data_IF_848190348844
#
_entry.id   IF_848190348844
#
_cell.length_a   1.000
_cell.length_b   1.000
_cell.length_c   1.000
_cell.angle_alpha   90.00
_cell.angle_beta   90.00
_cell.angle_gamma   90.00
#
_symmetry.space_group_name_H-M   'P 1'
#
loop_
_entity.id
_entity.type
_entity.pdbx_description
1 polymer ?
#
# COMPACT_ATOMS: atom_id res chain seq x y z
N UNK A 1 13.18 32.91 0.83
CA UNK A 1 11.57 33.43 0.12
C UNK A 1 10.40 32.97 0.87
N UNK A 2 9.58 33.41 0.43
CA UNK A 2 8.14 32.79 0.64
C UNK A 2 7.56 32.72 -0.10
N UNK A 3 7.07 31.35 -0.25
CA UNK A 3 6.38 30.79 -1.72
C UNK A 3 5.05 31.74 -1.86
N UNK A 4 4.62 32.01 -3.36
CA UNK A 4 4.09 32.81 -3.93
C UNK A 4 2.64 32.75 -3.41
N UNK A 5 2.05 31.08 -3.06
CA UNK A 5 0.79 30.51 -3.08
C UNK A 5 1.10 29.07 -2.39
N UNK A 6 1.12 29.44 -0.65
CA UNK A 6 1.29 28.81 0.17
C UNK A 6 1.10 29.49 1.59
N UNK A 7 1.03 28.42 2.61
CA UNK A 7 1.04 29.15 3.99
C UNK A 7 2.21 28.79 5.13
N UNK A 8 2.26 29.82 6.03
CA UNK A 8 2.97 28.89 7.00
C UNK A 8 2.27 28.66 8.21
N UNK A 9 2.23 27.70 8.58
CA UNK A 9 1.36 27.32 9.61
C UNK A 9 1.89 27.47 11.46
N UNK A 10 1.82 28.38 11.95
CA UNK A 10 2.39 28.46 13.25
C UNK A 10 2.13 27.95 14.47
N UNK A 11 2.34 26.59 14.69
CA UNK A 11 2.03 25.50 16.12
C UNK A 11 2.47 26.53 17.07
N UNK A 12 2.07 25.73 18.16
CA UNK A 12 2.25 26.39 19.52
C UNK A 12 3.91 26.81 19.77
N UNK A 13 4.54 28.00 19.68
CA UNK A 13 5.92 28.17 20.42
C UNK A 13 6.97 28.01 18.88
N UNK A 14 5.67 28.11 17.87
CA UNK A 14 6.85 28.73 16.48
C UNK A 14 6.53 29.90 16.06
N UNK A 15 7.77 30.71 15.68
CA UNK A 15 7.92 32.56 15.31
C UNK A 15 8.73 32.72 14.57
N UNK A 16 9.01 33.78 13.86
CA UNK A 16 10.04 34.66 13.57
C UNK A 16 11.01 35.57 13.82
N UNK A 17 11.99 35.38 14.21
CA UNK A 17 13.07 36.33 14.83
C UNK A 17 13.75 37.05 13.52
N UNK A 18 14.00 38.44 13.62
CA UNK A 18 14.88 39.15 13.16
C UNK A 18 16.48 39.05 13.71
N UNK A 19 17.36 38.58 12.82
CA UNK A 19 18.44 38.33 13.20
C UNK A 19 19.12 39.67 14.09
N UNK A 20 19.56 38.95 15.36
CA UNK A 20 20.15 40.90 15.76
C UNK A 20 21.85 40.62 15.97
N UNK A 21 22.17 40.26 15.09
CA UNK A 21 23.71 39.93 14.88
C UNK A 21 24.54 39.31 16.26
N UNK A 22 23.65 38.55 16.92
CA UNK A 22 24.41 37.49 17.95
C UNK A 22 24.68 36.83 17.05
N UNK A 23 26.26 35.54 17.77
CA UNK A 23 26.17 34.63 16.76
C UNK A 23 26.07 33.34 17.70
N UNK A 24 25.21 32.89 16.44
CA UNK A 24 24.49 31.48 16.62
C UNK A 24 25.56 30.15 15.69
N UNK A 25 25.93 29.41 16.64
CA UNK A 25 26.84 28.24 16.38
C UNK A 25 25.86 27.43 15.03
N UNK A 26 26.23 27.46 14.13
CA UNK A 26 25.59 26.66 13.03
C UNK A 26 24.91 27.41 11.84
N UNK A 27 24.45 28.68 12.04
CA UNK A 27 24.20 29.29 11.16
C UNK A 27 25.49 30.17 10.17
N UNK A 28 26.90 30.21 10.42
CA UNK A 28 28.09 31.15 10.74
C UNK A 28 28.28 31.02 9.50
N UNK A 29 27.89 30.81 7.83
CA UNK A 29 28.64 30.78 6.69
C UNK A 29 27.54 31.39 5.95
N UNK A 30 25.92 32.00 6.42
CA UNK A 30 25.33 32.66 5.57
C UNK A 30 24.72 31.87 4.46
N UNK A 31 24.93 30.19 5.03
CA UNK A 31 24.30 29.43 3.60
C UNK A 31 22.47 30.03 3.55
N UNK A 32 22.25 30.10 2.60
CA UNK A 32 20.77 29.72 2.09
C UNK A 32 20.10 28.33 2.49
N UNK A 33 19.28 28.18 2.85
CA UNK A 33 18.42 27.04 3.53
C UNK A 33 17.57 27.04 2.44
N UNK A 34 17.32 26.27 1.22
CA UNK A 34 16.05 26.22 0.52
C UNK A 34 14.92 24.84 0.90
N UNK A 35 14.14 25.08 0.23
CA UNK A 35 12.92 24.39 1.32
C UNK A 35 13.22 23.08 -0.40
N UNK A 36 13.24 22.03 0.15
CA UNK A 36 13.31 20.85 -0.42
C UNK A 36 11.70 20.70 -1.88
N UNK A 37 12.04 20.52 -2.79
CA UNK A 37 10.75 20.05 -4.12
C UNK A 37 9.83 19.07 -3.00
N UNK A 38 8.31 19.24 -3.20
CA UNK A 38 7.54 18.85 -2.21
C UNK A 38 7.20 17.69 -3.62
N UNK A 39 6.69 18.33 -4.99
CA UNK A 39 6.04 18.23 -6.04
C UNK A 39 5.69 16.39 -6.36
N UNK A 40 7.06 15.92 -5.71
CA UNK A 40 7.16 14.61 -6.25
C UNK A 40 6.58 13.81 -5.27
N UNK A 41 6.03 13.80 -4.55
CA UNK A 41 5.75 12.78 -3.17
C UNK A 41 3.72 12.42 -4.04
N UNK A 42 4.32 11.57 -4.51
CA UNK A 42 3.07 10.88 -5.57
C UNK A 42 1.96 9.75 -4.79
N UNK A 43 1.18 9.89 -4.41
CA UNK A 43 -0.01 9.22 -3.61
C UNK A 43 0.01 7.98 -3.67
N UNK A 44 0.65 7.45 -5.23
CA UNK A 44 1.02 6.15 -5.99
C UNK A 44 2.12 5.70 -5.65
N UNK A 45 3.27 6.28 -4.56
CA UNK A 45 4.40 5.82 -4.50
C UNK A 45 4.38 4.80 -2.89
N UNK A 46 4.11 3.58 -3.06
CA UNK A 46 4.43 2.75 -2.32
C UNK A 46 5.70 3.21 -0.35
N UNK A 47 6.66 3.85 -1.12
CA UNK A 47 7.25 4.08 0.13
C UNK A 47 7.16 5.30 1.25
N UNK A 48 5.79 5.97 1.15
CA UNK A 48 5.20 6.99 1.55
C UNK A 48 4.16 6.73 2.31
N UNK A 49 3.68 5.16 2.06
CA UNK A 49 2.31 4.73 2.93
C UNK A 49 2.92 3.54 4.00
N UNK A 50 2.67 3.71 4.99
CA UNK A 50 2.76 2.77 6.05
C UNK A 50 1.55 2.17 6.18
N UNK A 51 1.09 0.85 6.70
CA UNK A 51 0.28 -0.16 7.50
C UNK A 51 0.18 0.04 8.82
N UNK A 52 -1.24 1.17 9.25
CA UNK A 52 -1.16 0.78 10.80
C UNK A 52 -2.18 0.03 11.08
N UNK A 53 -2.57 -0.54 12.43
CA UNK A 53 -3.02 -1.29 12.98
C UNK A 53 -3.92 -0.37 13.21
N UNK A 54 -5.45 -0.87 13.73
CA UNK A 54 -6.78 -0.23 14.24
C UNK A 54 -6.62 0.77 15.39
N UNK A 55 -5.65 0.21 16.43
CA UNK A 55 -4.96 0.87 17.44
C UNK A 55 -4.48 2.37 17.08
N UNK A 56 -3.63 2.19 15.84
CA UNK A 56 -2.81 3.15 15.74
C UNK A 56 -0.95 3.02 15.74
N UNK A 57 -0.88 2.05 16.16
CA UNK A 57 0.81 1.08 16.52
C UNK A 57 1.13 0.96 14.97
N UNK A 58 2.32 0.51 14.69
CA UNK A 58 2.60 0.00 13.38
C UNK A 58 2.65 -1.53 13.74
N UNK A 59 2.12 -2.29 12.44
CA UNK A 59 2.09 -3.82 11.99
C UNK A 59 3.22 -3.87 12.21
N UNK A 60 3.66 -5.27 13.40
CA UNK A 60 5.04 -5.53 13.08
C UNK A 60 5.45 -5.99 12.13
N UNK A 61 6.79 -6.30 11.57
CA UNK A 61 7.37 -7.30 10.54
C UNK A 61 7.04 -8.43 10.80
N UNK A 62 6.21 -9.21 10.49
CA UNK A 62 5.40 -10.17 10.51
C UNK A 62 5.84 -11.18 9.27
N UNK A 63 5.44 -12.29 9.28
CA UNK A 63 4.84 -13.48 8.20
C UNK A 63 4.66 -13.02 7.14
N UNK A 64 4.08 -11.95 7.35
CA UNK A 64 2.99 -11.06 6.62
C UNK A 64 3.66 -10.39 5.26
N UNK A 65 3.31 -10.06 4.40
CA UNK A 65 3.54 -8.82 3.57
C UNK A 65 2.40 -8.96 2.64
N UNK A 66 2.78 -7.13 2.14
CA UNK A 66 1.39 -6.90 0.84
C UNK A 66 1.41 -6.44 -0.54
N UNK A 67 0.90 -6.73 -1.45
CA UNK A 67 1.49 -6.65 -2.45
C UNK A 67 1.46 -4.95 -2.69
N UNK A 68 2.56 -4.74 -3.75
CA UNK A 68 2.63 -3.29 -4.27
C UNK A 68 1.63 -2.36 -4.31
N UNK A 69 0.77 -2.66 -5.10
CA UNK A 69 -0.69 -2.28 -5.14
C UNK A 69 -1.48 -1.91 -4.06
N UNK A 70 -1.32 -2.69 -3.28
CA UNK A 70 -1.69 -2.93 -1.73
C UNK A 70 -1.00 -2.57 -0.60
N UNK A 71 0.17 -2.02 -1.01
CA UNK A 71 1.12 -1.07 -0.30
C UNK A 71 1.12 0.58 -0.29
N UNK A 72 -0.28 1.05 -0.93
CA UNK A 72 -0.86 2.36 -1.39
C UNK A 72 -2.39 2.68 -0.71
N UNK A 73 -3.11 3.02 -0.37
CA UNK A 73 -4.36 2.89 -0.03
C UNK A 73 -5.25 2.85 -1.21
N UNK A 74 -6.05 1.43 -0.35
CA UNK A 74 -6.99 0.74 -1.02
C UNK A 74 -8.57 1.18 -1.07
N UNK A 75 -9.16 0.86 -2.14
CA UNK A 75 -10.90 1.70 -2.34
C UNK A 75 -11.75 1.76 -0.69
N UNK A 76 -11.43 0.68 0.23
CA UNK A 76 -11.81 0.46 1.07
C UNK A 76 -11.01 1.05 2.75
N UNK A 77 -9.96 1.53 1.91
CA UNK A 77 -9.08 1.83 3.35
C UNK A 77 -9.49 3.23 4.07
N UNK A 78 -9.22 3.70 5.01
CA UNK A 78 -9.01 4.69 6.56
C UNK A 78 -7.40 5.48 5.89
N UNK A 79 -7.57 5.94 5.30
CA UNK A 79 -6.68 7.20 5.51
C UNK A 79 -6.06 7.92 6.34
N UNK A 80 -5.08 7.63 7.06
CA UNK A 80 -4.95 8.92 8.01
C UNK A 80 -3.19 10.00 7.62
N UNK A 81 -3.70 11.28 7.49
CA UNK A 81 -2.24 12.12 7.68
C UNK A 81 -2.25 12.60 9.10
N UNK A 82 -1.04 12.44 9.46
CA UNK A 82 -0.75 12.56 10.69
C UNK A 82 -0.71 13.89 11.30
N UNK A 83 -1.59 14.16 12.32
CA UNK A 83 -1.96 15.52 12.90
C UNK A 83 -0.64 16.12 13.33
N UNK A 84 -1.08 17.58 13.23
CA UNK A 84 0.42 18.17 13.92
C UNK A 84 1.48 18.43 12.73
N UNK A 85 1.20 17.87 11.61
CA UNK A 85 2.35 17.68 10.73
C UNK A 85 1.76 18.47 9.37
N UNK A 86 2.47 19.22 8.50
CA UNK A 86 1.99 19.61 6.96
C UNK A 86 2.21 18.82 6.06
N UNK A 87 1.54 18.59 4.99
CA UNK A 87 1.46 17.76 3.92
C UNK A 87 1.31 18.23 2.70
N UNK A 88 1.89 17.61 1.56
CA UNK A 88 1.47 17.77 0.11
C UNK A 88 1.83 16.50 -0.91
N UNK A 89 0.41 16.42 -1.48
CA UNK A 89 0.88 14.97 -2.05
C UNK A 89 -0.32 15.23 -3.63
N UNK A 90 0.65 14.09 -4.69
CA UNK A 90 0.55 14.23 -5.91
C UNK A 90 -0.59 13.48 -6.21
N UNK A 91 -1.93 13.50 -6.68
CA UNK A 91 -3.44 12.58 -6.80
C UNK A 91 -3.09 12.33 -7.94
N UNK A 92 -2.03 12.48 -8.54
CA UNK A 92 -2.67 12.19 -10.10
C UNK A 92 -2.86 10.64 -10.28
N UNK A 93 -4.06 10.32 -11.24
CA UNK A 93 -4.74 8.99 -11.46
C UNK A 93 -4.62 8.29 -12.89
N UNK A 94 -4.76 7.54 -13.22
CA UNK A 94 -5.10 7.17 -14.27
C UNK A 94 -6.59 6.62 -14.08
N UNK A 95 -7.25 6.50 -13.48
CA UNK A 95 -8.70 6.76 -13.33
C UNK A 95 -9.38 7.98 -13.01
N UNK A 96 -8.53 9.09 -12.91
CA UNK A 96 -9.05 9.88 -12.51
C UNK A 96 -10.22 10.50 -11.36
N UNK A 97 -10.36 9.32 -10.37
CA UNK A 97 -11.04 9.27 -9.11
C UNK A 97 -10.65 8.26 -7.96
N UNK A 98 -10.23 8.70 -6.98
CA UNK A 98 -9.59 7.74 -6.35
C UNK A 98 -10.51 7.72 -5.08
N UNK A 99 -10.88 6.56 -4.57
CA UNK A 99 -11.98 5.82 -4.19
C UNK A 99 -11.15 5.30 -2.57
N UNK A 100 -12.06 6.00 -1.66
CA UNK A 100 -11.45 5.51 0.15
C UNK A 100 -12.64 5.19 0.88
N UNK A 101 -12.65 4.79 1.73
CA UNK A 101 -13.48 5.07 3.10
C UNK A 101 -13.46 6.06 4.08
N UNK A 102 -12.66 6.42 3.90
CA UNK A 102 -12.14 7.71 5.34
C UNK A 102 -10.75 8.38 4.99
N UNK A 103 -10.62 9.41 5.19
CA UNK A 103 -9.73 10.59 5.24
C UNK A 103 -9.10 10.81 6.60
N UNK A 104 -8.43 11.14 7.25
CA UNK A 104 -8.28 12.05 8.69
C UNK A 104 -7.51 12.66 8.06
N UNK A 105 -7.50 14.13 8.53
CA UNK A 105 -7.15 15.09 8.52
C UNK A 105 -7.10 16.57 9.88
N UNK A 106 -5.57 16.32 10.44
CA UNK A 106 -5.88 17.48 11.21
C UNK A 106 -6.56 16.88 12.65
N UNK A 107 -6.09 15.38 12.76
CA UNK A 107 -7.01 14.86 13.75
C UNK A 107 -8.59 14.80 13.66
N UNK A 108 -8.97 15.48 12.67
CA UNK A 108 -10.42 14.96 12.15
C UNK A 108 -10.81 13.77 10.88
N UNK A 109 -11.36 12.97 11.28
CA UNK A 109 -11.62 11.65 10.31
C UNK A 109 -12.62 12.38 9.79
N UNK A 110 -13.25 12.66 8.30
CA UNK A 110 -14.01 12.68 7.43
C UNK A 110 -14.02 11.63 6.47
N UNK A 111 -15.46 10.54 6.92
CA UNK A 111 -15.83 9.24 6.54
C UNK A 111 -17.16 9.89 5.26
N UNK A 112 -17.88 11.10 5.17
CA UNK A 112 -18.94 11.31 4.42
C UNK A 112 -18.19 11.81 3.09
N UNK A 113 -19.27 12.03 2.15
CA UNK A 113 -18.99 12.59 0.85
C UNK A 113 -19.37 14.08 1.15
N UNK A 114 -20.30 14.31 1.79
CA UNK A 114 -20.62 16.04 2.45
C UNK A 114 -19.38 16.63 2.84
N UNK A 115 -18.74 15.40 4.15
CA UNK A 115 -17.58 16.04 5.27
C UNK A 115 -16.16 17.02 4.36
N UNK A 116 -16.16 15.64 3.29
CA UNK A 116 -14.88 15.65 2.40
C UNK A 116 -15.26 16.89 1.87
N UNK A 117 -16.35 17.00 0.78
CA UNK A 117 -16.80 18.39 0.05
C UNK A 117 -16.79 19.03 0.71
N UNK A 118 -16.89 19.58 1.80
CA UNK A 118 -16.86 20.95 2.97
C UNK A 118 -15.61 21.08 3.05
N UNK A 119 -14.39 20.01 3.28
CA UNK A 119 -12.98 20.32 3.24
C UNK A 119 -12.24 20.69 1.67
N UNK A 120 -13.11 20.02 0.94
CA UNK A 120 -12.63 20.57 -0.40
C UNK A 120 -13.10 21.88 -1.26
N UNK A 121 -13.66 22.06 -0.28
CA UNK A 121 -13.95 23.91 -0.39
C UNK A 121 -12.67 24.91 -0.06
N UNK A 122 -12.72 24.03 1.06
CA UNK A 122 -11.14 25.56 1.82
C UNK A 122 -10.27 25.96 0.94
N UNK A 123 -9.35 26.78 1.75
CA UNK A 123 -8.02 27.25 0.86
C UNK A 123 -7.35 26.32 0.64
N UNK A 124 -6.83 25.33 1.94
CA UNK A 124 -6.42 24.45 2.37
C UNK A 124 -6.04 23.65 1.40
N UNK A 125 -6.96 22.78 0.93
CA UNK A 125 -7.27 21.81 -0.09
C UNK A 125 -6.55 21.58 -1.04
N UNK A 126 -6.18 22.85 -1.74
CA UNK A 126 -5.05 22.78 -2.78
C UNK A 126 -3.76 22.86 -2.97
N UNK A 127 -3.45 23.20 -1.46
CA UNK A 127 -2.18 23.38 -1.14
C UNK A 127 -2.04 21.96 -0.69
N UNK A 128 -2.90 21.18 0.00
CA UNK A 128 -2.44 19.86 0.56
C UNK A 128 -2.72 18.76 -1.13
N UNK A 129 -3.35 18.81 -1.56
CA UNK A 129 -3.96 17.78 -2.56
C UNK A 129 -3.41 18.55 -4.33
N UNK A 130 -3.18 18.28 -4.98
CA UNK A 130 -2.31 18.38 -6.55
C UNK A 130 -2.35 17.49 -7.68
N UNK A 131 -2.57 17.79 -8.48
CA UNK A 131 -2.52 16.65 -9.18
C UNK A 131 -3.57 16.81 -10.80
N UNK A 132 -3.99 15.62 -11.27
CA UNK A 132 -5.19 15.58 -12.12
C UNK A 132 -6.15 14.42 -11.53
N UNK A 133 -6.62 13.73 -10.69
CA UNK A 133 -7.14 13.03 -9.98
C UNK A 133 -8.38 14.00 -8.97
N UNK A 134 -8.95 13.03 -8.40
CA UNK A 134 -9.73 13.62 -7.25
C UNK A 134 -9.98 12.81 -6.23
N UNK A 135 -10.05 12.73 -4.55
CA UNK A 135 -10.30 12.12 -3.85
C UNK A 135 -11.84 11.81 -3.64
N UNK A 136 -12.79 10.59 -3.45
CA UNK A 136 -13.61 10.24 -3.13
C UNK A 136 -13.94 9.73 -1.50
N UNK A 137 -14.43 10.02 -0.88
CA UNK A 137 -14.92 8.99 0.23
C UNK A 137 -16.14 8.85 0.27
N UNK A 138 -16.43 7.44 0.56
CA UNK A 138 -17.38 6.78 0.69
C UNK A 138 -17.88 6.18 2.22
N UNK A 139 -17.23 6.13 3.00
CA UNK A 139 -17.87 5.93 4.49
C UNK A 139 -18.20 4.60 4.45
N UNK A 140 -17.71 3.16 3.54
CA UNK A 140 -18.20 2.20 3.34
C UNK A 140 -17.11 1.14 3.44
N UNK A 141 -16.88 0.37 4.25
CA UNK A 141 -15.93 -0.88 4.33
C UNK A 141 -15.97 -1.88 3.44
N UNK A 142 -15.57 -2.51 3.12
CA UNK A 142 -15.87 -4.28 2.10
C UNK A 142 -16.91 -5.10 2.37
N UNK A 143 -17.77 -4.94 2.16
CA UNK A 143 -18.59 -5.75 1.92
C UNK A 143 -18.81 -7.15 2.13
N UNK A 144 -17.83 -7.59 1.61
CA UNK A 144 -17.95 -9.19 2.04
C UNK A 144 -16.99 -9.87 2.55
N UNK A 145 -16.77 -10.79 2.63
CA UNK A 145 -15.95 -11.50 3.89
C UNK A 145 -14.94 -12.05 3.21
N UNK A 146 -15.15 -12.52 1.76
CA UNK A 146 -13.79 -13.17 1.02
C UNK A 146 -13.06 -12.21 0.78
N UNK A 147 -12.95 -10.75 0.95
CA UNK A 147 -12.53 -9.76 0.46
C UNK A 147 -12.95 -8.78 -0.61
N UNK A 148 -11.75 -7.84 -0.51
CA UNK A 148 -12.62 -6.87 -1.79
C UNK A 148 -11.14 -6.72 -2.68
N UNK A 149 -10.79 -6.45 -3.74
CA UNK A 149 -10.07 -6.06 -4.81
C UNK A 149 -9.52 -4.65 -4.39
N UNK A 150 -8.09 -4.33 -4.43
CA UNK A 150 -7.69 -2.70 -3.48
C UNK A 150 -8.21 -1.90 -4.37
N UNK A 151 -8.03 -2.24 -5.87
CA UNK A 151 -8.72 -0.82 -7.33
C UNK A 151 -7.91 -0.59 -7.74
N UNK A 152 -6.28 -0.93 -7.39
CA UNK A 152 -5.22 0.17 -7.91
C UNK A 152 -4.61 -0.70 -9.20
N UNK A 153 -5.27 -1.51 -9.68
CA UNK A 153 -5.03 -2.56 -10.76
C UNK A 153 -4.58 -0.67 -12.27
N UNK A 154 -5.38 -0.22 -12.11
CA UNK A 154 -5.24 0.76 -13.21
C UNK A 154 -3.90 1.63 -13.39
N UNK A 155 -3.85 2.06 -11.93
CA UNK A 155 -2.80 2.74 -11.63
C UNK A 155 -1.24 1.99 -10.67
N UNK A 156 -1.58 0.68 -11.12
CA UNK A 156 -0.13 -0.45 -10.86
C UNK A 156 1.09 0.33 -11.73
N UNK A 157 0.53 0.39 -12.75
CA UNK A 157 2.02 1.69 -13.55
C UNK A 157 2.78 2.59 -13.23
N UNK A 158 2.04 3.70 -12.29
CA UNK A 158 2.10 4.59 -11.66
C UNK A 158 3.22 4.06 -9.93
N UNK A 159 2.28 2.83 -9.77
CA UNK A 159 2.67 2.48 -8.62
C UNK A 159 4.56 1.67 -8.81
N UNK A 160 4.50 1.21 -9.65
CA UNK A 160 5.76 0.48 -9.91
C UNK A 160 6.81 1.51 -10.38
N UNK A 161 6.53 2.26 -11.36
CA UNK A 161 7.58 3.24 -11.62
C UNK A 161 7.85 4.22 -10.52
N UNK A 162 6.89 4.31 -9.41
CA UNK A 162 7.53 5.43 -8.10
C UNK A 162 8.16 4.71 -7.07
N UNK A 163 7.86 3.36 -7.25
CA UNK A 163 8.56 2.41 -6.50
C UNK A 163 10.25 1.99 -7.45
N UNK A 164 10.37 1.64 -8.09
CA UNK A 164 11.53 1.54 -9.01
C UNK A 164 12.53 2.70 -9.40
N UNK A 165 12.09 3.93 -9.44
CA UNK A 165 11.96 5.15 -9.60
C UNK A 165 13.48 5.08 -9.09
N UNK A 166 13.83 4.67 -7.80
CA UNK A 166 15.21 4.76 -7.09
C UNK A 166 16.16 4.14 -7.14
N UNK A 167 15.79 3.10 -8.09
CA UNK A 167 16.66 1.58 -8.86
C UNK A 167 16.95 1.86 -9.83
N UNK A 168 16.68 2.84 -11.10
CA UNK A 168 16.74 3.27 -12.03
C UNK A 168 15.86 2.58 -12.69
N UNK A 169 14.86 2.09 -12.52
CA UNK A 169 13.61 1.39 -13.62
C UNK A 169 13.81 0.30 -13.23
N UNK A 170 14.40 -0.67 -12.67
CA UNK A 170 14.55 -1.97 -12.72
C UNK A 170 14.24 -2.68 -12.02
N UNK A 171 13.65 -3.26 -11.98
CA UNK A 171 13.84 -4.82 -10.52
C UNK A 171 15.24 -5.58 -10.16
N UNK A 172 15.00 -5.88 -8.70
CA UNK A 172 15.95 -6.32 -8.16
C UNK A 172 16.88 -7.96 -8.86
N UNK A 173 17.51 -8.32 -9.20
CA UNK A 173 17.83 -10.13 -9.91
C UNK A 173 17.62 -10.59 -9.22
N UNK A 174 17.29 -11.58 -9.59
CA UNK A 174 16.42 -12.89 -8.56
C UNK A 174 17.34 -14.07 -8.84
N UNK A 175 17.70 -15.38 -8.27
CA UNK A 175 18.55 -16.30 -8.53
C UNK A 175 17.49 -17.39 -7.88
N UNK A 176 16.31 -17.25 -8.64
CA UNK A 176 15.57 -18.62 -9.24
C UNK A 176 15.51 -18.60 -10.67
N UNK A 177 15.61 -19.67 -11.53
CA UNK A 177 15.52 -19.69 -12.47
C UNK A 177 14.06 -19.34 -13.15
N UNK A 178 12.72 -19.62 -12.74
CA UNK A 178 11.61 -18.83 -13.43
C UNK A 178 11.03 -18.35 -12.39
N UNK A 179 11.31 -17.08 -12.29
CA UNK A 179 10.42 -16.00 -11.03
C UNK A 179 9.29 -15.97 -11.27
N UNK A 180 8.12 -15.69 -10.33
CA UNK A 180 6.40 -15.57 -10.54
C UNK A 180 6.35 -14.61 -10.57
N UNK A 181 5.40 -13.94 -11.25
CA UNK A 181 4.89 -12.47 -11.49
C UNK A 181 3.35 -12.64 -10.25
N UNK A 182 3.21 -12.39 -9.34
CA UNK A 182 2.04 -12.42 -8.60
C UNK A 182 1.20 -10.91 -9.07
N UNK A 183 -0.57 -11.24 -9.35
CA UNK A 183 -0.79 -10.13 -9.56
C UNK A 183 -1.00 -8.79 -8.59
N UNK A 184 -0.77 -8.02 -8.87
CA UNK A 184 -0.82 -6.58 -7.82
C UNK A 184 0.91 -6.19 -7.50
N UNK A 185 1.76 -7.00 -7.59
CA UNK A 185 3.35 -6.82 -7.54
C UNK A 185 4.18 -6.46 -8.59
N UNK A 186 5.21 -5.56 -8.74
CA UNK A 186 6.19 -5.02 -9.57
C UNK A 186 7.40 -5.57 -9.68
N UNK A 187 7.36 -6.63 -9.06
CA UNK A 187 8.75 -7.25 -9.86
C UNK A 187 8.55 -9.00 -9.70
N UNK A 188 9.08 -9.98 -10.20
CA UNK A 188 9.11 -11.12 -9.68
C UNK A 188 9.47 -11.18 -8.99
N UNK A 189 9.08 -12.65 -8.25
CA UNK A 189 9.53 -13.18 -6.66
C UNK A 189 10.01 -14.56 -6.76
N UNK A 190 10.97 -14.85 -6.20
CA UNK A 190 11.13 -16.46 -6.10
C UNK A 190 10.16 -17.26 -4.57
N UNK A 191 9.60 -17.84 -5.42
CA UNK A 191 8.49 -18.75 -4.15
C UNK A 191 7.44 -19.45 -5.06
N UNK A 192 6.34 -19.26 -3.95
CA UNK A 192 4.99 -20.15 -4.94
C UNK A 192 3.57 -18.93 -4.97
N UNK A 193 2.90 -19.10 -6.00
CA UNK A 193 1.55 -18.70 -6.06
C UNK A 193 0.63 -19.98 -5.99
N UNK A 194 -0.04 -19.73 -5.07
CA UNK A 194 -1.62 -20.77 -4.42
C UNK A 194 -2.60 -19.65 -5.12
N UNK A 195 -3.76 -20.14 -6.17
CA UNK A 195 -5.21 -19.27 -6.55
C UNK A 195 -5.93 -20.56 -6.07
N UNK A 196 -6.46 -19.65 -5.40
CA UNK A 196 -8.02 -20.82 -4.49
C UNK A 196 -9.38 -20.29 -5.34
N UNK A 197 -10.42 -20.42 -5.37
CA UNK A 197 -11.43 -20.62 -5.93
C UNK A 197 -12.26 -20.73 -4.53
N UNK A 198 -12.97 -19.82 -4.03
CA UNK A 198 -13.87 -19.48 -2.81
C UNK A 198 -15.07 -19.43 -2.68
N UNK A 199 -16.09 -20.20 -1.41
CA UNK A 199 -17.11 -19.98 -1.66
C UNK A 199 -18.32 -18.65 -1.23
N UNK A 200 -19.09 -18.51 -0.82
CA UNK A 200 -19.71 -16.91 -0.49
C UNK A 200 -19.28 -16.99 0.91
N UNK A 201 -19.28 -18.13 1.83
CA UNK A 201 -19.16 -18.17 3.07
C UNK A 201 -17.51 -17.56 3.54
N UNK A 202 -17.09 -18.02 2.22
CA UNK A 202 -14.97 -17.54 2.45
C UNK A 202 -14.75 -16.38 3.55
N UNK A 203 -14.45 -16.52 4.59
CA UNK A 203 -13.77 -16.06 4.75
C UNK A 203 -12.28 -15.12 5.10
N UNK A 204 -12.00 -14.20 4.48
CA UNK A 204 -10.44 -14.37 4.17
C UNK A 204 -9.23 -13.71 5.16
N UNK A 205 -9.68 -13.00 6.53
CA UNK A 205 -9.55 -12.56 7.48
C UNK A 205 -9.31 -13.83 8.35
N UNK A 206 -10.00 -15.06 8.45
CA UNK A 206 -10.22 -15.98 9.43
C UNK A 206 -9.05 -16.62 8.66
N UNK A 207 -9.16 -17.12 7.64
CA UNK A 207 -8.42 -17.89 6.63
C UNK A 207 -6.99 -17.55 6.76
N UNK A 208 -6.05 -15.96 6.80
CA UNK A 208 -5.22 -15.23 6.77
C UNK A 208 -4.60 -15.66 8.24
N UNK A 209 -5.66 -15.76 9.70
CA UNK A 209 -5.13 -16.22 10.54
C UNK A 209 -5.14 -17.15 10.96
N UNK A 210 -5.84 -18.29 10.30
CA UNK A 210 -5.27 -19.74 10.09
C UNK A 210 -4.29 -20.41 9.56
N UNK A 211 -3.76 -19.85 8.62
CA UNK A 211 -2.75 -19.82 7.88
C UNK A 211 -1.19 -19.59 8.86
N UNK A 212 -1.69 -18.38 9.45
CA UNK A 212 -0.33 -17.85 10.13
C UNK A 212 -0.21 -18.55 10.94
N UNK A 213 -1.59 -18.72 12.32
CA UNK A 213 -1.36 -20.02 13.47
C UNK A 213 -1.03 -21.35 13.09
N UNK A 214 -1.68 -21.83 12.07
CA UNK A 214 -1.32 -23.22 11.65
C UNK A 214 -0.10 -23.47 11.40
N UNK A 215 0.52 -22.71 10.24
CA UNK A 215 2.03 -22.91 9.57
C UNK A 215 3.00 -22.09 9.80
N UNK A 216 2.66 -20.51 9.21
CA UNK A 216 3.77 -19.77 9.26
C UNK A 216 4.17 -19.24 10.56
N UNK A 217 3.68 -19.57 12.05
CA UNK A 217 4.28 -19.87 13.75
C UNK A 217 4.82 -20.89 13.62
N UNK A 218 4.69 -21.96 13.00
CA UNK A 218 5.85 -23.37 12.92
C UNK A 218 7.54 -22.84 12.59
N UNK A 219 8.32 -23.67 13.62
CA UNK A 219 9.99 -23.02 13.58
C UNK A 219 10.25 -23.44 12.16
N UNK A 220 9.56 -24.16 11.60
CA UNK A 220 10.02 -24.91 10.23
C UNK A 220 9.49 -23.96 9.28
N UNK A 221 8.59 -23.39 9.63
CA UNK A 221 8.81 -22.04 8.42
C UNK A 221 8.92 -20.46 9.02
N UNK A 222 9.88 -20.57 9.56
CA UNK A 222 10.47 -19.04 10.37
C UNK A 222 10.78 -18.11 9.62
N UNK A 223 11.52 -18.50 8.27
CA UNK A 223 12.10 -17.55 6.94
C UNK A 223 11.00 -17.45 6.32
N UNK A 224 9.69 -18.14 6.11
CA UNK A 224 8.63 -17.40 5.27
C UNK A 224 8.22 -16.39 5.56
N UNK A 225 7.56 -15.41 4.11
CA UNK A 225 7.05 -14.58 4.55
C UNK A 225 5.75 -14.83 3.30
N UNK A 226 4.16 -14.77 3.78
CA UNK A 226 3.33 -14.72 2.80
C UNK A 226 2.46 -13.39 2.78
N UNK A 227 2.11 -13.26 1.23
CA UNK A 227 0.37 -12.04 1.35
C UNK A 227 -0.29 -13.13 0.65
N UNK A 228 -1.64 -12.67 0.88
CA UNK A 228 -2.85 -13.10 0.83
C UNK A 228 -4.27 -11.92 0.22
N UNK A 229 -4.57 -12.20 -0.48
CA UNK A 229 -5.28 -11.01 -0.81
C UNK A 229 -6.61 -11.43 -2.23
N UNK A 230 -7.28 -10.89 -2.39
CA UNK A 230 -8.63 -10.66 -3.30
C UNK A 230 -8.45 -10.15 -4.79
N UNK A 231 -7.94 -11.12 -5.96
CA UNK A 231 -7.38 -10.42 -6.57
C UNK A 231 -8.51 -10.78 -7.62
N UNK A 232 -8.55 -10.07 -9.15
CA UNK A 232 -9.07 -10.21 -10.40
C UNK A 232 -8.35 -11.04 -11.53
N UNK A 233 -8.50 -12.07 -11.60
CA UNK A 233 -7.98 -12.74 -13.14
C UNK A 233 -8.41 -12.08 -14.18
N UNK A 234 -7.69 -11.67 -15.03
CA UNK A 234 -8.03 -11.57 -16.65
C UNK A 234 -8.38 -12.62 -17.28
N UNK A 235 -9.71 -13.38 -17.80
CA UNK A 235 -9.95 -14.28 -18.50
C UNK A 235 -10.12 -13.56 -20.23
N UNK A 236 -9.24 -14.32 -20.46
CA UNK A 236 -8.84 -14.29 -22.42
C UNK A 236 -9.54 -15.16 -23.30
N UNK A 237 -10.81 -14.78 -23.91
CA UNK A 237 -11.08 -16.15 -25.28
C UNK A 237 -9.81 -16.00 -26.01
N UNK A 238 -8.98 -17.13 -26.66
CA UNK A 238 -8.19 -17.58 -27.63
C UNK A 238 -7.28 -16.67 -27.17
N UNK A 239 -6.72 -15.98 -25.67
CA UNK A 239 -5.43 -15.28 -25.72
C UNK A 239 -5.94 -14.02 -25.95
N UNK A 240 -6.82 -13.58 -27.00
CA UNK A 240 -6.48 -12.19 -27.89
C UNK A 240 -7.76 -11.29 -27.26
N UNK A 241 -9.17 -11.86 -26.37
CA UNK A 241 -10.02 -10.86 -26.05
C UNK A 241 -10.63 -11.21 -24.97
N UNK A 242 -10.50 -10.08 -23.91
CA UNK A 242 -10.73 -9.53 -22.33
C UNK A 242 -12.29 -10.30 -22.43
N UNK A 243 -12.53 -11.10 -21.93
CA UNK A 243 -14.26 -11.59 -21.91
C UNK A 243 -14.60 -11.16 -20.36
N UNK A 244 -14.17 -11.23 -19.30
CA UNK A 244 -14.17 -10.64 -18.10
C UNK A 244 -12.76 -11.33 -17.03
N UNK A 245 -13.04 -10.74 -15.79
CA UNK A 245 -12.29 -10.69 -14.82
C UNK A 245 -12.74 -11.85 -13.72
N UNK A 246 -12.20 -13.05 -13.37
CA UNK A 246 -12.97 -13.72 -12.45
C UNK A 246 -11.96 -13.08 -10.82
N UNK A 247 -13.06 -13.42 -9.80
CA UNK A 247 -11.99 -12.63 -8.44
C UNK A 247 -11.56 -14.55 -8.43
N UNK A 248 -10.51 -14.25 -7.35
CA UNK A 248 -9.90 -15.73 -6.96
C UNK A 248 -9.15 -14.64 -5.44
N UNK A 249 -8.81 -15.78 -4.86
CA UNK A 249 -8.04 -15.78 -3.64
C UNK A 249 -6.30 -16.11 -4.09
N UNK A 250 -5.82 -14.75 -3.74
CA UNK A 250 -4.19 -15.07 -4.04
C UNK A 250 -3.68 -15.49 -3.03
N UNK A 251 -2.64 -16.40 -3.08
CA UNK A 251 -1.62 -16.36 -1.84
C UNK A 251 -0.41 -16.65 -2.63
N UNK A 252 0.43 -16.41 -2.17
CA UNK A 252 2.21 -15.30 -2.63
C UNK A 252 2.81 -16.25 -1.22
N UNK A 253 3.71 -17.10 -1.72
CA UNK A 253 4.88 -17.35 -0.51
C UNK A 253 5.94 -17.11 -0.64
N UNK A 254 6.98 -16.54 -0.14
CA UNK A 254 8.38 -16.23 -0.98
C UNK A 254 9.42 -16.66 0.89
N UNK A 255 10.25 -16.98 0.20
CA UNK A 255 11.72 -17.84 1.44
C UNK A 255 12.28 -16.37 1.12
N UNK A 256 12.64 -15.79 2.56
CA UNK A 256 13.89 -14.91 2.55
C UNK A 256 15.07 -15.24 3.01
N UNK A 257 15.36 -16.90 3.38
CA UNK A 257 16.65 -17.38 3.38
C UNK A 257 17.17 -17.54 2.13
N UNK A 258 18.57 -16.79 2.36
CA UNK A 258 19.73 -17.29 1.15
C UNK A 258 20.25 -18.98 1.61
N UNK A 259 20.18 -19.82 0.52
CA UNK A 259 20.77 -20.73 0.32
C UNK A 259 20.03 -21.80 -0.87
N UNK A 260 20.51 -23.43 -0.77
CA UNK A 260 20.03 -24.19 -1.54
C UNK A 260 18.59 -24.90 -1.37
N UNK A 261 18.12 -24.81 0.06
CA UNK A 261 17.26 -25.27 0.31
C UNK A 261 15.53 -24.19 -0.02
N UNK A 262 16.00 -22.89 -0.21
CA UNK A 262 14.96 -22.15 -0.25
C UNK A 262 13.50 -22.44 -1.62
N UNK A 263 13.89 -23.50 -2.00
CA UNK A 263 12.95 -24.05 -2.32
C UNK A 263 11.82 -25.48 -2.21
N UNK A 264 12.66 -26.15 -1.37
CA UNK A 264 12.63 -27.17 -0.43
C UNK A 264 11.07 -26.93 0.68
N UNK A 265 11.60 -25.79 1.07
CA UNK A 265 10.50 -25.40 2.93
C UNK A 265 9.39 -24.68 1.45
N UNK A 266 9.23 -23.96 0.74
CA UNK A 266 8.56 -23.39 0.04
C UNK A 266 7.50 -24.45 -0.63
N UNK A 267 7.83 -25.66 -1.29
CA UNK A 267 7.37 -26.49 -1.92
C UNK A 267 6.07 -27.36 -0.90
N UNK A 268 7.22 -27.93 0.79
CA UNK A 268 6.36 -28.63 1.47
C UNK A 268 5.87 -27.41 2.33
N UNK A 269 5.70 -26.08 1.89
CA UNK A 269 4.29 -25.65 3.05
C UNK A 269 3.27 -25.40 2.20
N UNK A 270 3.42 -25.62 0.45
CA UNK A 270 2.53 -25.28 -0.52
C UNK A 270 1.62 -26.66 -0.34
N UNK A 271 2.22 -27.52 -0.27
CA UNK A 271 1.77 -29.06 0.27
C UNK A 271 1.00 -28.96 1.26
N UNK A 272 1.48 -28.58 2.26
CA UNK A 272 0.67 -28.63 3.72
C UNK A 272 -0.60 -27.63 3.71
N UNK A 273 -0.56 -26.40 3.37
CA UNK A 273 -1.61 -25.64 3.20
C UNK A 273 -2.46 -26.84 2.11
N UNK A 274 -2.52 -27.17 0.80
CA UNK A 274 -3.28 -28.16 -0.12
C UNK A 274 -3.81 -29.08 0.41
N UNK A 275 -3.12 -29.82 1.66
CA UNK A 275 -3.43 -30.75 2.59
C UNK A 275 -4.78 -30.26 3.38
N UNK A 276 -4.13 -28.79 3.99
CA UNK A 276 -5.61 -28.59 4.58
C UNK A 276 -6.75 -27.91 3.97
N UNK A 277 -6.29 -27.48 2.67
CA UNK A 277 -7.82 -27.24 1.82
C UNK A 277 -8.41 -28.57 1.48
N UNK A 278 -7.70 -29.29 1.17
CA UNK A 278 -8.50 -30.67 0.77
C UNK A 278 -9.72 -31.52 1.86
N UNK A 279 -9.13 -31.10 3.27
CA UNK A 279 -9.64 -31.62 4.76
C UNK A 279 -10.53 -30.84 5.22
N UNK A 280 -9.91 -29.59 5.28
CA UNK A 280 -11.13 -28.37 5.40
C UNK A 280 -11.82 -27.75 4.84
N UNK A 281 -12.05 -27.05 3.11
CA UNK A 281 -11.91 -26.72 2.25
C UNK A 281 -14.13 -26.15 2.14
N UNK A 282 -14.41 -27.53 2.91
CA UNK A 282 -15.91 -27.68 2.63
C UNK A 282 -16.59 -27.42 3.78
N UNK A 283 -15.51 -26.64 5.18
CA UNK A 283 -16.17 -26.68 6.56
C UNK A 283 -16.27 -25.19 6.88
#
# INVERSE_FOLDING_TARGET
YLPVNGELVLASGAGFAAFDGSWDPGCDSGILVTFADTEHLAWFDPTLWQSVSPSGELEPSGHIFTMDEERVPCHYDDVIFQPETSFRVNIDSSQQVIHLRSISLMGQELSSPEAWAGYLQGSSAPLHFHGNGTLQVTGTGCPDKSGCACGNTLDGHRICAALLGRSGGQCPALVCQSPLKPLGHCCGVCGAIISLDFTPDFDLQKYRERLVQAFLSQPRYAGMQMAISKVHKAQTFLGLIPRSSIPLIQIVLIDDEMGVQTGTTTEQLVADIMEDIEQHGNA
#
